data_IF_467351895020
#
_entry.id   IF_467351895020
#
_cell.length_a   1.000
_cell.length_b   1.000
_cell.length_c   1.000
_cell.angle_alpha   90.00
_cell.angle_beta   90.00
_cell.angle_gamma   90.00
#
_symmetry.space_group_name_H-M   'P 1'
#
loop_
_entity.id
_entity.type
_entity.pdbx_description
1 polymer ?
#
# COMPACT_ATOMS: atom_id res chain seq x y z
N UNK A 1 -4.76 4.21 13.75
CA UNK A 1 -3.66 2.93 13.38
C UNK A 1 -2.44 2.98 14.44
N UNK A 2 -2.05 1.48 15.40
CA UNK A 2 -1.28 1.67 16.70
C UNK A 2 0.14 1.49 15.82
N UNK A 3 1.14 2.22 16.58
CA UNK A 3 2.68 1.93 16.74
C UNK A 3 2.88 0.58 16.05
N UNK A 4 2.33 -0.98 16.90
CA UNK A 4 2.58 -1.79 16.62
C UNK A 4 2.05 -2.52 15.06
N UNK A 5 0.80 -1.64 14.68
CA UNK A 5 0.37 -2.02 13.37
C UNK A 5 1.01 -1.58 12.69
N UNK A 6 1.58 -0.64 12.48
CA UNK A 6 2.78 0.59 11.94
C UNK A 6 3.84 -0.18 12.02
N UNK A 7 4.68 -0.94 12.67
CA UNK A 7 5.67 -1.39 12.52
C UNK A 7 5.72 -2.75 11.76
N UNK A 8 4.30 -3.88 12.28
CA UNK A 8 4.18 -4.50 11.21
C UNK A 8 3.93 -4.45 9.64
N UNK A 9 3.49 -3.65 9.17
CA UNK A 9 3.48 -2.84 8.22
C UNK A 9 4.79 -2.46 7.36
N UNK A 10 5.70 -1.98 7.81
CA UNK A 10 6.90 -1.14 7.95
C UNK A 10 7.69 -2.54 7.72
N UNK A 11 7.63 -3.53 8.33
CA UNK A 11 8.42 -4.94 8.33
C UNK A 11 8.23 -5.60 6.77
N UNK A 12 6.54 -5.57 6.65
CA UNK A 12 6.47 -6.79 5.30
C UNK A 12 5.98 -5.67 4.05
N UNK A 13 6.30 -3.96 4.03
CA UNK A 13 6.59 -3.31 2.95
C UNK A 13 8.31 -3.45 3.04
N UNK A 14 9.25 -3.86 3.32
CA UNK A 14 10.79 -4.39 3.56
C UNK A 14 10.87 -5.55 2.98
N UNK A 15 9.78 -6.52 3.14
CA UNK A 15 9.79 -8.29 2.83
C UNK A 15 10.82 -8.96 4.02
N UNK A 16 11.00 -8.03 5.07
CA UNK A 16 12.18 -9.17 6.02
C UNK A 16 10.85 -10.04 7.58
N UNK A 17 12.21 -10.78 7.88
CA UNK A 17 11.22 -11.73 9.04
C UNK A 17 11.37 -10.55 10.18
N UNK A 18 10.41 -11.01 11.48
CA UNK A 18 10.73 -10.81 12.77
C UNK A 18 12.02 -11.03 13.32
N UNK A 19 12.41 -11.92 13.08
CA UNK A 19 13.82 -12.46 13.76
C UNK A 19 14.86 -10.92 13.12
N UNK A 20 14.53 -11.10 12.02
CA UNK A 20 15.65 -10.44 10.91
C UNK A 20 15.27 -8.59 11.47
N UNK A 21 14.58 -8.33 11.80
CA UNK A 21 14.02 -6.89 11.98
C UNK A 21 14.32 -6.68 13.79
N UNK A 22 14.50 -7.99 14.18
CA UNK A 22 14.49 -7.87 15.97
C UNK A 22 16.03 -7.54 15.75
N UNK A 23 17.06 -8.56 14.93
CA UNK A 23 18.47 -8.30 15.38
C UNK A 23 18.86 -6.78 14.61
N UNK A 24 18.29 -6.12 13.66
CA UNK A 24 18.52 -4.80 13.12
C UNK A 24 18.15 -3.90 14.57
N UNK A 25 17.23 -3.72 15.03
CA UNK A 25 16.67 -3.01 16.43
C UNK A 25 17.67 -3.51 17.65
N UNK A 26 18.49 -4.35 17.60
CA UNK A 26 18.59 -5.24 18.87
C UNK A 26 18.30 -5.59 19.69
N UNK A 27 16.69 -6.20 19.58
CA UNK A 27 16.20 -7.01 20.45
C UNK A 27 16.00 -8.27 20.53
N UNK A 28 15.08 -8.67 21.22
CA UNK A 28 14.82 -9.85 21.38
C UNK A 28 13.38 -10.05 19.67
N UNK A 29 13.75 -11.40 19.28
CA UNK A 29 12.07 -11.58 18.59
C UNK A 29 10.61 -11.46 18.67
N UNK A 30 10.90 -11.92 19.90
CA UNK A 30 9.55 -11.93 20.82
C UNK A 30 8.92 -10.58 21.38
N UNK A 31 9.87 -9.47 21.40
CA UNK A 31 10.13 -8.25 21.90
C UNK A 31 9.33 -7.54 20.72
N UNK A 32 9.77 -8.19 19.51
CA UNK A 32 9.00 -7.27 17.70
C UNK A 32 7.46 -7.92 17.96
N UNK A 33 7.59 -9.32 18.34
CA UNK A 33 5.67 -10.02 18.41
C UNK A 33 5.10 -9.09 18.92
N UNK A 34 5.73 -8.75 20.37
CA UNK A 34 5.22 -7.85 21.86
C UNK A 34 4.28 -6.45 20.72
N UNK A 35 5.65 -6.05 20.46
CA UNK A 35 5.23 -4.32 19.82
C UNK A 35 4.02 -4.53 18.69
N UNK A 36 4.38 -5.61 17.76
CA UNK A 36 3.75 -5.43 16.26
C UNK A 36 1.68 -5.99 16.81
N UNK A 37 1.61 -7.11 18.04
CA UNK A 37 0.49 -7.26 18.43
C UNK A 37 0.01 -6.77 19.67
N UNK A 38 0.60 -5.19 19.71
CA UNK A 38 0.52 -4.46 20.86
C UNK A 38 0.43 -4.84 22.52
N UNK A 39 0.67 -6.07 22.59
CA UNK A 39 1.17 -6.50 24.27
C UNK A 39 2.22 -5.64 24.62
N UNK A 40 2.96 -4.87 23.99
CA UNK A 40 3.80 -3.87 24.50
C UNK A 40 4.22 -2.75 23.47
N UNK A 41 4.58 -1.52 24.00
CA UNK A 41 5.11 -0.63 23.49
C UNK A 41 6.66 -0.20 23.42
N UNK A 42 6.96 0.06 22.02
CA UNK A 42 8.79 0.31 22.36
C UNK A 42 8.78 2.08 22.74
N UNK A 43 10.11 1.30 23.68
CA UNK A 43 10.62 2.58 24.31
C UNK A 43 11.13 3.87 23.21
N UNK A 44 11.88 5.23 24.20
CA UNK A 44 12.39 6.25 22.88
C UNK A 44 13.43 5.96 22.59
N UNK A 45 14.45 4.96 23.08
CA UNK A 45 15.34 4.53 22.40
C UNK A 45 15.33 3.50 21.47
N UNK A 46 14.46 2.42 21.60
CA UNK A 46 14.01 1.94 20.19
C UNK A 46 13.25 2.33 19.45
N UNK A 47 12.32 3.18 19.55
CA UNK A 47 11.87 3.97 18.68
C UNK A 47 12.98 5.30 17.82
N UNK A 48 13.72 5.72 18.70
CA UNK A 48 15.32 6.55 17.79
C UNK A 48 15.84 5.18 16.52
N UNK A 49 15.75 4.29 17.01
CA UNK A 49 16.52 3.12 16.58
C UNK A 49 15.68 2.57 14.84
N UNK A 50 14.63 2.75 15.69
CA UNK A 50 13.78 2.52 14.83
C UNK A 50 13.39 3.74 13.49
N UNK A 51 13.25 4.51 13.65
CA UNK A 51 13.24 6.04 13.10
C UNK A 51 14.38 6.22 12.16
N UNK A 52 15.56 5.65 12.68
CA UNK A 52 17.18 5.03 11.75
C UNK A 52 16.91 4.66 10.69
N UNK A 53 16.70 3.42 11.08
CA UNK A 53 17.00 2.24 10.27
C UNK A 53 15.77 2.51 9.28
N UNK A 54 14.56 2.95 8.97
CA UNK A 54 13.46 3.31 7.92
C UNK A 54 13.59 4.76 7.66
N UNK A 55 14.39 5.38 8.22
CA UNK A 55 14.76 6.89 7.60
C UNK A 55 13.67 7.61 7.47
N UNK A 56 12.86 7.20 8.57
CA UNK A 56 11.44 7.97 8.99
C UNK A 56 11.42 8.86 10.23
N UNK A 57 11.20 10.28 10.14
CA UNK A 57 11.36 10.91 11.38
C UNK A 57 10.88 10.56 12.30
N UNK A 58 11.09 10.96 13.74
CA UNK A 58 10.32 10.28 14.70
C UNK A 58 8.79 10.45 14.99
N UNK A 59 8.64 11.92 14.97
CA UNK A 59 7.60 12.48 14.80
C UNK A 59 6.47 11.65 13.84
N UNK A 60 6.96 11.24 12.67
CA UNK A 60 5.89 10.42 11.90
C UNK A 60 5.52 9.14 12.25
N UNK A 61 6.86 8.50 12.78
CA UNK A 61 6.05 7.05 12.89
C UNK A 61 5.88 7.18 14.50
N UNK A 62 5.54 7.84 15.01
CA UNK A 62 4.36 8.26 16.57
C UNK A 62 2.79 8.66 15.98
N UNK A 63 2.78 9.26 14.93
CA UNK A 63 1.52 10.22 14.59
C UNK A 63 0.89 8.57 14.03
N UNK A 64 -0.59 8.89 14.76
CA UNK A 64 -1.27 8.03 14.62
C UNK A 64 -2.52 7.86 13.12
N UNK A 65 -2.33 8.87 12.14
CA UNK A 65 -3.43 9.47 11.40
C UNK A 65 -2.88 9.63 10.32
N UNK A 66 -1.22 9.09 9.38
CA UNK A 66 -1.15 9.58 8.33
C UNK A 66 -0.26 8.59 7.38
N UNK A 67 -0.18 7.39 7.35
CA UNK A 67 0.42 6.28 6.56
C UNK A 67 -0.80 5.42 5.84
N UNK A 68 -2.26 5.95 5.48
CA UNK A 68 -3.21 5.77 4.87
C UNK A 68 -3.55 7.11 3.75
N UNK A 69 -3.49 8.41 4.10
CA UNK A 69 -3.55 9.72 3.59
C UNK A 69 -3.20 9.34 1.95
N UNK A 70 -1.64 9.46 1.65
CA UNK A 70 -0.98 10.14 0.38
C UNK A 70 -0.79 8.86 -0.53
N UNK A 71 -1.17 7.03 -0.11
CA UNK A 71 -1.40 6.29 -0.53
C UNK A 71 -2.84 5.76 -1.03
N UNK A 72 -3.66 6.00 -0.25
CA UNK A 72 -5.21 6.24 -0.55
C UNK A 72 -5.80 7.12 -1.77
N UNK A 73 -4.83 8.69 -1.16
CA UNK A 73 -5.49 10.18 -1.88
C UNK A 73 -4.98 9.44 -3.67
N UNK A 74 -3.72 9.04 -3.94
CA UNK A 74 -3.01 8.67 -5.40
C UNK A 74 -4.07 7.51 -5.72
N UNK A 75 -4.53 6.55 -4.60
CA UNK A 75 -4.90 5.48 -5.58
C UNK A 75 -6.75 5.82 -6.04
N UNK A 76 -6.76 6.66 -5.11
CA UNK A 76 -7.97 6.91 -4.99
C UNK A 76 -8.23 8.38 -6.79
N UNK A 77 -7.60 8.94 -6.60
CA UNK A 77 -7.97 9.81 -8.10
C UNK A 77 -6.91 9.05 -8.84
N UNK A 78 -6.00 8.34 -9.00
CA UNK A 78 -5.63 7.52 -10.32
C UNK A 78 -7.04 6.76 -10.66
N UNK A 79 -7.04 6.07 -9.90
CA UNK A 79 -8.34 4.51 -10.64
C UNK A 79 -9.71 5.39 -10.93
N UNK A 80 -9.90 6.71 -10.42
CA UNK A 80 -10.94 7.69 -10.77
C UNK A 80 -10.83 8.52 -12.20
N UNK A 81 -9.42 8.70 -12.64
CA UNK A 81 -8.71 9.03 -13.52
C UNK A 81 -9.35 8.60 -15.03
N UNK A 82 -8.31 7.12 -14.78
CA UNK A 82 -8.06 6.09 -15.42
C UNK A 82 -9.87 5.47 -16.03
N UNK A 83 -10.95 5.30 -14.71
CA UNK A 83 -11.97 5.10 -14.94
C UNK A 83 -12.68 5.82 -15.58
N UNK A 84 -12.91 6.89 -15.54
CA UNK A 84 -13.55 8.23 -16.22
C UNK A 84 -13.08 8.13 -17.92
N UNK A 85 -11.68 8.55 -17.81
CA UNK A 85 -11.40 8.42 -19.27
C UNK A 85 -11.62 7.42 -20.23
N UNK A 86 -11.88 6.31 -19.58
CA UNK A 86 -12.67 4.76 -21.08
C UNK A 86 -14.00 5.35 -20.37
N UNK A 87 -14.30 5.48 -19.43
CA UNK A 87 -15.91 5.52 -19.73
C UNK A 87 -16.12 7.17 -20.85
N UNK A 88 -15.81 8.00 -20.64
CA UNK A 88 -15.27 9.29 -21.98
C UNK A 88 -15.08 8.89 -23.19
N UNK A 89 -14.05 7.96 -23.59
CA UNK A 89 -13.75 7.69 -24.81
C UNK A 89 -14.42 6.43 -25.31
N UNK A 90 -15.07 5.61 -24.68
CA UNK A 90 -16.34 4.82 -24.95
C UNK A 90 -17.59 5.14 -25.35
N UNK A 91 -18.20 6.40 -24.57
CA UNK A 91 -19.59 6.93 -24.47
C UNK A 91 -19.11 7.27 -26.19
N UNK A 92 -17.92 8.60 -26.70
CA UNK A 92 -17.52 9.26 -27.43
C UNK A 92 -17.60 8.54 -28.53
N UNK A 93 -16.83 7.37 -28.92
CA UNK A 93 -16.90 6.11 -29.65
C UNK A 93 -17.85 5.81 -30.28
N UNK A 94 -18.69 5.08 -29.02
CA UNK A 94 -19.60 4.34 -29.00
C UNK A 94 -21.17 4.96 -29.84
N UNK A 95 -21.19 6.47 -29.45
CA UNK A 95 -22.29 7.40 -30.06
C UNK A 95 -21.93 7.77 -31.93
N UNK A 96 -20.53 7.97 -31.88
CA UNK A 96 -19.87 8.34 -33.39
C UNK A 96 -20.43 7.36 -34.25
N UNK A 97 -19.77 6.10 -33.74
CA UNK A 97 -19.73 4.48 -34.49
C UNK A 97 -21.29 3.56 -34.28
N UNK A 98 -22.51 4.86 -33.61
CA UNK A 98 -23.32 3.78 -33.24
C UNK A 98 -23.47 2.38 -32.85
N UNK A 99 -22.36 2.11 -31.90
CA UNK A 99 -22.13 1.29 -31.07
C UNK A 99 -22.83 1.03 -29.84
N UNK A 100 -23.85 0.55 -29.88
CA UNK A 100 -24.46 0.93 -28.01
C UNK A 100 -24.03 0.19 -26.85
N UNK A 101 -23.61 -1.31 -27.72
CA UNK A 101 -23.31 -2.47 -26.67
C UNK A 101 -21.89 -2.53 -26.12
N UNK A 102 -21.22 -1.38 -27.34
CA UNK A 102 -19.65 -1.34 -26.76
C UNK A 102 -19.24 -0.31 -25.87
N UNK A 103 -20.17 0.67 -25.70
CA UNK A 103 -20.14 1.90 -25.29
C UNK A 103 -20.55 0.72 -23.57
N UNK A 104 -21.69 0.33 -23.57
CA UNK A 104 -22.28 -0.61 -22.40
C UNK A 104 -21.10 -1.32 -22.06
N UNK A 105 -20.06 -1.88 -22.71
CA UNK A 105 -19.03 -2.46 -22.19
C UNK A 105 -18.05 -1.90 -21.05
N UNK A 106 -17.68 -0.74 -21.84
CA UNK A 106 -16.61 0.50 -21.51
C UNK A 106 -16.81 1.14 -20.21
N UNK A 107 -18.39 1.36 -20.24
CA UNK A 107 -19.05 2.04 -19.29
C UNK A 107 -18.40 0.66 -18.00
N UNK A 108 -18.77 -0.60 -18.17
CA UNK A 108 -18.45 -1.44 -16.85
C UNK A 108 -17.22 -1.76 -16.16
N UNK A 109 -16.34 -1.77 -17.34
CA UNK A 109 -15.07 -1.80 -17.37
C UNK A 109 -14.72 -0.46 -16.81
N UNK A 110 -14.68 0.29 -17.02
CA UNK A 110 -14.61 1.80 -16.31
C UNK A 110 -15.15 1.98 -14.65
N UNK A 111 -16.50 1.58 -14.36
CA UNK A 111 -16.52 1.63 -13.09
C UNK A 111 -16.03 0.32 -12.47
N UNK A 112 -15.71 -0.87 -13.04
CA UNK A 112 -14.99 -1.27 -12.72
C UNK A 112 -13.40 -1.76 -11.93
N UNK A 113 -12.75 -0.49 -12.63
CA UNK A 113 -11.18 -0.25 -12.43
C UNK A 113 -11.38 0.63 -11.53
N UNK A 114 -12.54 1.46 -11.22
CA UNK A 114 -12.50 2.77 -9.84
C UNK A 114 -12.74 1.50 -8.81
N UNK A 115 -13.63 0.80 -8.65
CA UNK A 115 -13.93 -0.12 -7.64
C UNK A 115 -12.49 -0.66 -7.32
N UNK A 116 -12.33 -1.56 -7.98
CA UNK A 116 -11.20 -2.54 -8.10
C UNK A 116 -9.75 -2.21 -8.47
N UNK A 117 -9.19 -1.06 -8.75
CA UNK A 117 -7.96 -0.09 -9.31
C UNK A 117 -7.13 -0.35 -8.06
N UNK A 118 -7.48 -1.11 -6.79
CA UNK A 118 -6.21 -0.97 -5.29
C UNK A 118 -5.59 -2.49 -5.14
N UNK A 119 -7.03 -3.14 -5.28
CA UNK A 119 -6.65 -4.33 -6.01
C UNK A 119 -5.55 -4.79 -6.79
N UNK A 120 -6.27 -4.18 -7.90
CA UNK A 120 -5.64 -4.76 -8.94
C UNK A 120 -3.49 -4.09 -8.67
N UNK A 121 -3.86 -2.95 -8.43
CA UNK A 121 -2.53 -2.14 -8.35
C UNK A 121 -1.47 -2.97 -7.25
N UNK A 122 -1.86 -3.56 -6.37
CA UNK A 122 -1.27 -4.55 -5.28
C UNK A 122 -0.96 -5.50 -5.46
N UNK A 123 -1.65 -6.20 -6.39
CA UNK A 123 -1.33 -7.59 -6.93
C UNK A 123 -0.52 -7.44 -8.18
N UNK A 124 -0.83 -6.46 -9.08
CA UNK A 124 0.52 -5.88 -9.78
C UNK A 124 2.06 -5.76 -9.08
N UNK A 125 1.88 -4.72 -8.16
CA UNK A 125 3.14 -4.39 -7.29
C UNK A 125 3.89 -6.17 -6.94
N UNK A 126 3.02 -6.87 -5.91
CA UNK A 126 3.70 -7.80 -5.81
C UNK A 126 3.99 -8.86 -6.33
N UNK A 127 3.73 -8.93 -7.96
CA UNK A 127 4.04 -10.09 -9.01
C UNK A 127 5.32 -9.24 -9.13
N UNK A 128 5.73 -7.70 -9.64
CA UNK A 128 6.79 -7.48 -9.77
C UNK A 128 8.14 -7.50 -8.98
N UNK A 129 7.61 -7.70 -7.15
CA UNK A 129 9.14 -7.93 -6.33
C UNK A 129 9.14 -9.23 -6.85
N UNK A 130 8.10 -10.10 -6.88
CA UNK A 130 8.47 -11.59 -6.96
C UNK A 130 9.65 -12.10 -8.42
N UNK A 131 9.07 -11.40 -9.29
CA UNK A 131 10.19 -11.30 -10.34
C UNK A 131 11.49 -10.54 -9.96
N UNK A 132 11.65 -9.88 -10.23
CA UNK A 132 12.75 -9.08 -9.52
C UNK A 132 13.53 -9.65 -8.40
N UNK A 133 12.94 -10.42 -7.35
CA UNK A 133 13.44 -11.57 -6.46
C UNK A 133 13.99 -12.81 -6.75
N UNK A 134 14.06 -13.11 -8.09
CA UNK A 134 14.00 -14.00 -9.55
C UNK A 134 15.63 -13.95 -9.92
N UNK A 135 15.84 -12.66 -10.29
CA UNK A 135 16.60 -12.48 -11.16
C UNK A 135 18.09 -12.12 -10.29
N UNK A 136 18.26 -12.29 -9.25
CA UNK A 136 19.11 -11.81 -8.57
C UNK A 136 19.81 -12.87 -7.95
#
# INVERSE_FOLDING_TARGET
MSIGARLSKLREMKGISKEEFAHHIEVSKETIDDWENNRSEPNANQLMKISKYYQIPLYDLMRKDRFTSEEKEDFLSTGLYLGFTIIIIGMFLGVFFNLLILSSISNIIGALLIVFYGSLKKVAENMIQEFKLKDD
#
